data_IF_802823647961
#
_entry.id   IF_802823647961
#
_cell.length_a   1.000
_cell.length_b   1.000
_cell.length_c   1.000
_cell.angle_alpha   90.00
_cell.angle_beta   90.00
_cell.angle_gamma   90.00
#
_symmetry.space_group_name_H-M   'P 1'
#
loop_
_entity.id
_entity.type
_entity.pdbx_description
1 polymer ?
#
# COMPACT_ATOMS: atom_id res chain seq x y z
N UNK A 1 44.45 -46.55 -25.94
CA UNK A 1 45.76 -45.74 -25.54
C UNK A 1 44.49 -44.45 -25.53
N UNK A 2 45.41 -43.41 -24.09
CA UNK A 2 44.62 -42.10 -23.96
C UNK A 2 43.81 -42.01 -23.53
N UNK A 3 43.45 -41.88 -21.88
CA UNK A 3 43.38 -40.95 -20.78
C UNK A 3 42.46 -39.59 -21.37
N UNK A 4 41.73 -39.81 -20.04
CA UNK A 4 40.59 -38.74 -19.61
C UNK A 4 41.15 -37.19 -18.89
N UNK A 5 40.10 -36.25 -18.63
CA UNK A 5 39.43 -35.97 -17.39
C UNK A 5 38.29 -35.24 -17.41
N UNK A 6 37.50 -35.12 -15.77
CA UNK A 6 35.85 -34.92 -16.12
C UNK A 6 36.09 -33.36 -15.45
N UNK A 7 34.44 -33.01 -16.09
CA UNK A 7 33.80 -32.23 -14.98
C UNK A 7 33.61 -30.70 -15.34
N UNK A 8 32.52 -30.15 -15.17
CA UNK A 8 32.12 -29.10 -14.47
C UNK A 8 30.65 -28.29 -14.27
N UNK A 9 30.19 -28.56 -13.33
CA UNK A 9 28.84 -27.59 -13.00
C UNK A 9 28.62 -26.49 -13.29
N UNK A 10 27.27 -25.97 -13.86
CA UNK A 10 26.72 -24.83 -14.21
C UNK A 10 26.56 -23.72 -13.03
N UNK A 11 27.52 -23.08 -12.55
CA UNK A 11 27.03 -21.95 -11.96
C UNK A 11 26.08 -20.85 -12.13
N UNK A 12 25.00 -20.93 -11.33
CA UNK A 12 24.33 -19.37 -11.63
C UNK A 12 24.57 -18.15 -11.16
N UNK A 13 24.64 -16.49 -11.79
CA UNK A 13 25.22 -15.39 -11.99
C UNK A 13 24.86 -14.55 -10.23
N UNK A 14 26.07 -14.12 -9.54
CA UNK A 14 25.98 -13.38 -8.74
C UNK A 14 24.91 -12.41 -8.57
N UNK A 15 24.24 -12.33 -7.58
CA UNK A 15 23.72 -11.32 -6.84
C UNK A 15 24.29 -10.01 -6.19
N UNK A 16 23.86 -8.81 -6.78
CA UNK A 16 24.80 -7.85 -6.55
C UNK A 16 24.63 -7.29 -4.95
N UNK A 17 25.49 -7.06 -4.26
CA UNK A 17 25.43 -6.37 -2.69
C UNK A 17 25.55 -5.07 -3.06
N UNK A 18 24.68 -4.04 -2.34
CA UNK A 18 24.57 -2.54 -1.93
C UNK A 18 25.12 -2.61 -0.72
N UNK A 19 25.89 -2.13 0.12
CA UNK A 19 26.74 -2.14 1.14
C UNK A 19 26.40 -0.69 1.80
N UNK A 20 25.56 -0.06 2.49
CA UNK A 20 25.87 1.05 2.84
C UNK A 20 26.51 0.57 4.43
N UNK A 21 27.55 1.25 4.43
CA UNK A 21 28.39 1.21 5.45
C UNK A 21 28.15 2.54 6.45
N UNK A 22 27.45 2.36 7.95
CA UNK A 22 27.89 3.31 8.94
C UNK A 22 28.89 2.95 9.63
N UNK A 23 29.54 3.84 9.86
CA UNK A 23 30.99 3.98 10.74
C UNK A 23 30.31 3.96 11.90
N UNK A 24 30.83 3.23 12.77
CA UNK A 24 30.86 3.62 14.09
C UNK A 24 32.57 2.23 14.69
N UNK A 25 33.14 3.14 15.37
CA UNK A 25 34.57 2.55 15.96
C UNK A 25 34.03 1.23 16.72
N UNK A 26 33.82 0.19 16.82
CA UNK A 26 34.67 -0.62 18.07
C UNK A 26 35.46 -1.82 17.56
N UNK A 27 36.37 -2.20 18.31
CA UNK A 27 37.29 -3.07 17.78
C UNK A 27 37.09 -4.76 18.07
N UNK A 28 36.55 -5.52 17.29
CA UNK A 28 36.48 -6.68 17.68
C UNK A 28 35.94 -7.52 15.99
N UNK A 29 36.42 -8.54 15.73
CA UNK A 29 36.35 -9.04 14.55
C UNK A 29 34.67 -9.64 14.53
N UNK A 30 34.11 -8.48 13.26
CA UNK A 30 32.53 -9.15 12.95
C UNK A 30 32.43 -10.17 12.42
N UNK A 31 31.41 -11.22 13.11
CA UNK A 31 30.84 -12.43 12.28
C UNK A 31 29.69 -11.72 11.12
N UNK A 32 29.09 -11.87 9.87
CA UNK A 32 28.50 -11.65 9.83
C UNK A 32 27.03 -12.28 10.19
N UNK A 33 25.83 -11.98 11.04
CA UNK A 33 25.12 -12.62 11.20
C UNK A 33 24.10 -12.72 9.74
N UNK A 34 23.60 -14.16 9.40
CA UNK A 34 23.14 -13.99 8.35
C UNK A 34 21.74 -13.75 8.91
N UNK A 35 21.23 -12.79 8.34
CA UNK A 35 19.27 -12.55 8.79
C UNK A 35 18.55 -13.44 7.29
N UNK A 36 17.76 -14.46 8.01
CA UNK A 36 17.34 -15.55 7.06
C UNK A 36 16.54 -14.93 6.78
N UNK A 37 15.91 -14.52 5.35
CA UNK A 37 14.65 -14.33 4.25
C UNK A 37 13.60 -14.51 4.45
N UNK A 38 13.29 -14.78 5.89
CA UNK A 38 12.02 -16.29 5.95
C UNK A 38 10.55 -15.31 6.69
N UNK A 39 10.69 -14.29 7.28
CA UNK A 39 9.78 -13.42 7.68
C UNK A 39 8.73 -12.78 6.67
N UNK A 40 9.06 -11.98 6.03
CA UNK A 40 8.57 -11.44 4.71
C UNK A 40 7.36 -12.02 4.06
N UNK A 41 7.73 -13.44 3.62
CA UNK A 41 6.91 -13.54 3.04
C UNK A 41 5.25 -14.52 3.68
N UNK A 42 5.47 -14.59 4.86
CA UNK A 42 4.43 -15.28 5.41
C UNK A 42 2.95 -13.62 5.43
N UNK A 43 3.92 -12.06 5.87
CA UNK A 43 3.05 -11.24 5.75
C UNK A 43 2.22 -10.91 4.88
N UNK A 44 2.28 -11.56 3.43
CA UNK A 44 1.89 -11.22 2.26
C UNK A 44 0.61 -11.89 2.33
N UNK A 45 0.37 -13.16 2.41
CA UNK A 45 -0.58 -13.66 2.81
C UNK A 45 -1.78 -13.54 3.85
N UNK A 46 -0.97 -12.77 5.23
CA UNK A 46 -2.23 -12.20 5.73
C UNK A 46 -2.90 -11.32 5.61
N UNK A 47 -2.59 -10.23 4.97
CA UNK A 47 -2.63 -8.55 4.60
C UNK A 47 -3.91 -9.07 3.59
N UNK A 48 -3.91 -9.79 2.67
CA UNK A 48 -5.23 -10.04 1.76
C UNK A 48 -5.07 -11.94 1.64
N UNK A 49 -6.83 -12.03 2.60
CA UNK A 49 -6.94 -13.02 2.62
C UNK A 49 -8.99 -13.41 1.52
N UNK A 50 -9.12 -12.29 1.35
CA UNK A 50 -10.12 -12.34 0.81
C UNK A 50 -10.76 -13.44 0.17
N UNK A 51 -12.14 -14.32 0.59
CA UNK A 51 -13.08 -14.44 -0.67
C UNK A 51 -13.55 -13.64 -1.34
N UNK A 52 -13.38 -14.51 -2.83
CA UNK A 52 -14.28 -13.67 -3.87
C UNK A 52 -15.57 -13.49 -3.18
N UNK A 53 -16.21 -12.72 -3.93
CA UNK A 53 -17.32 -12.04 -3.87
C UNK A 53 -18.42 -13.08 -4.56
N UNK A 54 -19.15 -13.95 -3.90
CA UNK A 54 -19.95 -14.65 -4.71
C UNK A 54 -20.69 -14.63 -6.22
N UNK A 55 -20.97 -13.44 -5.97
CA UNK A 55 -20.92 -13.08 -7.34
C UNK A 55 -20.16 -12.53 -8.28
N UNK A 56 -19.84 -13.14 -9.62
CA UNK A 56 -19.22 -12.95 -10.14
C UNK A 56 -18.43 -11.70 -11.32
N UNK A 57 -18.30 -10.29 -10.02
CA UNK A 57 -18.02 -9.15 -10.07
C UNK A 57 -16.39 -9.26 -9.51
N UNK A 58 -15.49 -9.14 -10.44
CA UNK A 58 -13.82 -9.33 -10.41
C UNK A 58 -13.86 -7.73 -9.57
N UNK A 59 -13.44 -7.95 -8.67
CA UNK A 59 -12.33 -6.61 -7.82
C UNK A 59 -11.49 -5.95 -9.08
N UNK A 60 -11.05 -5.12 -8.68
CA UNK A 60 -10.15 -4.05 -9.73
C UNK A 60 -9.57 -4.91 -10.15
N UNK A 61 -8.87 -5.03 -11.18
CA UNK A 61 -8.05 -5.57 -11.73
C UNK A 61 -6.36 -4.79 -11.39
N UNK A 62 -5.18 -5.74 -10.81
CA UNK A 62 -4.80 -5.26 -10.61
C UNK A 62 -4.28 -3.90 -9.54
N UNK A 63 -5.44 -4.12 -9.03
CA UNK A 63 -5.71 -2.63 -7.48
C UNK A 63 -5.26 -3.63 -6.66
N UNK A 64 -4.05 -3.79 -6.09
CA UNK A 64 -3.38 -4.69 -4.88
C UNK A 64 -3.84 -3.81 -3.70
N UNK A 65 -4.01 -2.77 -3.28
CA UNK A 65 -4.05 -2.00 -2.06
C UNK A 65 -4.62 -0.55 -2.53
N UNK A 66 -5.80 -0.47 -1.43
CA UNK A 66 -6.41 0.58 -1.28
C UNK A 66 -6.22 1.42 0.25
N UNK A 67 -5.86 2.61 0.20
CA UNK A 67 -4.98 3.27 1.31
C UNK A 67 -5.89 4.71 1.39
N UNK A 68 -6.56 5.28 2.82
CA UNK A 68 -6.66 6.26 3.16
C UNK A 68 -5.72 7.23 4.27
N UNK A 69 -4.76 8.05 3.57
CA UNK A 69 -3.98 8.86 4.55
C UNK A 69 -4.24 10.44 4.02
N UNK A 70 -4.16 11.32 4.91
CA UNK A 70 -4.64 12.61 5.07
C UNK A 70 -3.21 13.45 4.26
N UNK A 71 -1.98 12.94 5.07
CA UNK A 71 -0.64 13.25 4.01
C UNK A 71 0.17 12.63 2.94
N UNK A 72 -0.93 11.37 2.22
CA UNK A 72 -0.31 10.70 1.16
C UNK A 72 1.11 10.37 1.33
N UNK A 73 1.78 10.92 0.54
CA UNK A 73 3.62 10.00 0.82
C UNK A 73 4.44 10.99 1.59
N UNK A 74 4.58 9.99 2.46
CA UNK A 74 5.30 11.13 3.82
C UNK A 74 6.44 10.22 4.65
N UNK A 75 7.66 10.71 5.02
CA UNK A 75 8.30 9.81 5.88
C UNK A 75 8.86 8.64 5.27
N UNK A 76 8.49 7.30 5.96
CA UNK A 76 8.87 6.11 5.32
C UNK A 76 7.83 4.85 5.42
N UNK A 77 6.15 5.46 5.63
CA UNK A 77 5.59 4.81 5.63
C UNK A 77 5.13 4.37 4.28
N UNK A 78 5.21 5.14 3.45
CA UNK A 78 4.82 4.43 1.83
C UNK A 78 5.75 3.03 1.21
N UNK A 79 6.85 3.74 1.74
CA UNK A 79 8.27 2.46 1.51
C UNK A 79 8.36 1.43 2.18
N UNK A 80 7.85 1.51 3.67
CA UNK A 80 7.21 -0.21 4.22
C UNK A 80 6.55 -0.25 3.58
N UNK A 81 5.14 0.17 2.99
CA UNK A 81 3.55 -0.77 2.74
C UNK A 81 4.37 -1.51 0.99
N UNK A 82 4.92 -0.57 -0.15
CA UNK A 82 5.50 -0.59 -0.86
C UNK A 82 6.52 -2.11 -1.21
N UNK A 83 7.16 -2.49 -0.06
CA UNK A 83 7.74 -3.38 0.37
C UNK A 83 6.93 -4.81 0.71
N UNK A 84 5.21 -4.61 0.67
CA UNK A 84 4.48 -5.93 0.71
C UNK A 84 4.55 -6.42 -0.36
N UNK A 85 4.66 -5.38 -1.39
CA UNK A 85 4.33 -5.29 -2.52
C UNK A 85 5.01 -5.84 -3.51
N UNK A 86 5.71 -6.24 -3.43
CA UNK A 86 7.19 -6.26 -4.17
C UNK A 86 7.16 -6.70 -6.30
N UNK A 87 5.97 -6.55 -6.76
CA UNK A 87 5.19 -6.79 -8.08
C UNK A 87 4.86 -5.56 -8.55
N UNK A 88 4.79 -4.56 -7.11
CA UNK A 88 3.93 -3.45 -7.62
C UNK A 88 4.88 -2.33 -7.88
N UNK A 89 5.16 -1.25 -8.80
CA UNK A 89 6.02 -0.28 -9.11
C UNK A 89 5.19 0.74 -9.17
N UNK A 90 3.87 0.39 -9.02
CA UNK A 90 3.10 2.37 -9.28
C UNK A 90 2.39 2.69 -8.13
N UNK A 91 2.05 3.74 -8.33
CA UNK A 91 1.61 4.58 -7.30
C UNK A 91 0.06 5.40 -7.38
N UNK A 92 -1.47 5.51 -7.89
CA UNK A 92 -2.05 5.91 -8.30
C UNK A 92 -2.84 7.22 -6.97
N UNK A 93 -2.24 7.66 -6.90
CA UNK A 93 -2.84 9.04 -5.96
C UNK A 93 -4.21 9.76 -6.66
N UNK A 94 -5.70 9.61 -5.83
CA UNK A 94 -6.90 10.24 -6.12
C UNK A 94 -6.85 11.03 -5.49
N UNK A 95 -6.95 12.47 -5.74
CA UNK A 95 -7.32 13.94 -5.52
C UNK A 95 -7.34 14.71 -5.95
N UNK A 96 -8.56 15.55 -6.23
CA UNK A 96 -8.86 16.58 -7.11
C UNK A 96 -7.65 18.02 -7.54
N UNK A 97 -6.91 18.17 -5.97
CA UNK A 97 -6.75 19.28 -5.80
C UNK A 97 -5.06 19.00 -6.48
N UNK A 98 -4.31 17.72 -5.70
CA UNK A 98 -3.15 17.48 -5.94
C UNK A 98 -3.03 16.65 -7.48
N UNK A 99 -3.68 16.33 -8.24
CA UNK A 99 -4.23 15.96 -9.53
C UNK A 99 -3.79 17.15 -10.20
N UNK A 100 -3.88 18.42 -10.17
CA UNK A 100 -3.60 19.82 -11.20
C UNK A 100 -2.27 20.75 -10.08
N UNK A 101 -1.82 19.22 -9.53
CA UNK A 101 -0.41 19.98 -8.89
C UNK A 101 0.76 19.09 -9.55
N UNK A 102 1.61 19.55 -10.69
CA UNK A 102 2.26 19.08 -10.93
C UNK A 102 3.83 18.95 -10.12
N UNK A 103 3.73 20.18 -8.86
CA UNK A 103 5.48 20.04 -8.46
C UNK A 103 4.93 19.22 -7.31
N UNK A 104 3.63 19.37 -6.94
CA UNK A 104 3.46 17.85 -5.81
C UNK A 104 3.92 16.42 -6.05
N UNK A 105 3.25 16.31 -7.35
CA UNK A 105 3.53 14.88 -8.15
C UNK A 105 4.90 14.55 -8.11
N UNK A 106 5.92 15.92 -8.60
CA UNK A 106 7.16 15.55 -8.14
C UNK A 106 7.81 15.70 -7.14
N UNK A 107 7.26 15.90 -6.05
CA UNK A 107 7.76 16.06 -4.68
C UNK A 107 7.69 14.40 -4.29
N UNK A 108 6.58 14.10 -4.50
CA UNK A 108 6.03 12.55 -3.91
C UNK A 108 6.95 11.79 -4.65
N UNK A 109 7.25 11.94 -6.19
CA UNK A 109 8.16 11.36 -6.73
C UNK A 109 9.63 10.96 -6.06
N UNK A 110 10.06 11.57 -5.55
CA UNK A 110 11.56 12.17 -4.74
C UNK A 110 11.16 11.78 -3.75
N UNK A 111 10.09 11.03 -2.77
CA UNK A 111 9.94 10.31 -1.65
C UNK A 111 10.06 8.76 -1.59
N UNK A 112 10.09 8.30 -2.84
CA UNK A 112 9.27 7.30 -3.44
C UNK A 112 10.64 6.44 -3.54
N UNK A 113 10.99 4.99 -3.16
CA UNK A 113 12.07 4.47 -3.76
C UNK A 113 12.44 3.92 -5.11
N UNK A 114 13.26 4.05 -5.57
CA UNK A 114 13.90 3.72 -7.09
C UNK A 114 13.04 2.74 -7.73
N UNK A 115 12.54 3.07 -9.22
CA UNK A 115 12.06 2.35 -9.93
C UNK A 115 10.14 2.38 -9.65
N UNK A 116 9.58 2.84 -8.01
CA UNK A 116 8.44 3.47 -8.60
C UNK A 116 8.31 4.53 -8.85
N UNK A 117 6.61 4.24 -9.53
CA UNK A 117 6.06 5.22 -10.02
C UNK A 117 5.29 5.94 -9.42
N UNK A 118 4.45 7.20 -10.03
CA UNK A 118 3.40 7.65 -9.55
C UNK A 118 2.77 8.41 -10.75
N UNK A 119 1.03 8.20 -10.66
CA UNK A 119 0.65 9.35 -11.10
C UNK A 119 -0.63 9.76 -10.46
N UNK A 120 -1.03 11.30 -10.54
CA UNK A 120 -2.07 11.88 -9.88
C UNK A 120 -3.20 12.57 -10.37
N UNK A 121 -4.81 11.39 -10.09
CA UNK A 121 -5.47 11.75 -10.99
C UNK A 121 -7.01 12.77 -10.17
N UNK A 122 -7.85 13.26 -10.81
CA UNK A 122 -8.89 13.34 -10.23
C UNK A 122 -9.83 12.21 -9.63
N UNK A 123 -11.17 12.35 -9.24
CA UNK A 123 -12.08 10.98 -8.96
C UNK A 123 -12.54 10.81 -10.45
N UNK A 124 -13.03 11.93 -11.09
CA UNK A 124 -13.51 11.50 -12.51
C UNK A 124 -12.59 11.10 -13.53
N UNK A 125 -11.06 10.90 -13.61
CA UNK A 125 -9.93 10.51 -14.32
C UNK A 125 -9.96 9.37 -14.11
N UNK A 126 -9.85 8.87 -12.77
CA UNK A 126 -9.94 7.89 -11.91
C UNK A 126 -10.89 6.84 -12.16
N UNK A 127 -11.61 6.68 -11.84
CA UNK A 127 -13.23 6.34 -11.95
C UNK A 127 -13.23 5.11 -13.34
N UNK A 128 -12.93 5.62 -14.27
CA UNK A 128 -12.95 5.05 -15.73
C UNK A 128 -11.76 3.95 -16.17
N UNK A 129 -10.46 4.92 -15.35
CA UNK A 129 -8.97 3.90 -15.36
C UNK A 129 -9.49 2.42 -14.36
N UNK A 130 -9.75 2.29 -13.29
CA UNK A 130 -10.14 1.73 -12.20
C UNK A 130 -11.00 0.82 -12.59
N UNK A 131 -12.47 0.85 -13.40
CA UNK A 131 -13.67 -0.03 -13.83
C UNK A 131 -13.15 -0.73 -15.22
N UNK A 132 -12.11 -0.39 -16.22
CA UNK A 132 -11.42 -0.81 -17.37
C UNK A 132 -10.64 -1.92 -16.29
N UNK A 133 -9.86 -1.16 -15.13
CA UNK A 133 -8.73 -2.13 -14.88
C UNK A 133 -7.41 -1.97 -15.10
N UNK A 134 -6.36 -2.20 -13.92
CA UNK A 134 -4.95 -1.36 -14.70
C UNK A 134 -3.83 -2.15 -15.10
N UNK A 135 -3.20 -1.67 -15.61
CA UNK A 135 -2.32 -2.32 -16.95
C UNK A 135 -1.22 -2.74 -15.58
N UNK A 136 -0.98 -2.56 -14.64
CA UNK A 136 0.21 -3.06 -13.83
C UNK A 136 -0.30 -2.86 -11.87
N UNK A 137 0.19 -3.79 -11.30
CA UNK A 137 -0.21 -3.65 -10.00
C UNK A 137 0.03 -2.00 -9.84
N UNK A 138 -0.97 -1.87 -8.71
CA UNK A 138 -0.99 -0.30 -8.16
C UNK A 138 -1.73 -0.57 -7.25
N UNK A 139 -0.98 0.74 -6.33
CA UNK A 139 -1.49 1.06 -4.76
C UNK A 139 -2.07 2.08 -5.13
N UNK A 140 -3.94 2.19 -4.37
CA UNK A 140 -4.51 3.24 -4.41
C UNK A 140 -4.25 4.07 -3.44
N UNK A 141 -3.85 5.11 -3.27
CA UNK A 141 -3.81 6.65 -2.16
C UNK A 141 -4.71 7.52 -2.26
N UNK A 142 -5.62 7.89 -1.48
CA UNK A 142 -6.51 8.91 -1.09
C UNK A 142 -6.61 9.80 -0.06
N UNK A 143 -6.58 10.91 0.02
CA UNK A 143 -6.31 11.66 0.96
C UNK A 143 -7.73 11.88 1.87
N UNK A 144 -9.35 11.53 1.79
CA UNK A 144 -10.37 11.32 2.43
C UNK A 144 -11.20 10.06 1.93
N UNK A 145 -11.62 9.76 2.98
CA UNK A 145 -13.41 8.63 2.90
C UNK A 145 -13.95 9.38 1.85
N UNK A 146 -14.09 10.71 1.37
CA UNK A 146 -14.88 10.98 0.42
C UNK A 146 -14.99 10.65 -0.82
N UNK A 147 -13.48 10.39 -1.12
CA UNK A 147 -13.03 10.07 -2.36
C UNK A 147 -12.90 8.48 -2.54
N UNK A 148 -13.14 7.82 -1.90
CA UNK A 148 -13.00 6.32 -1.77
C UNK A 148 -14.98 6.26 -1.83
N UNK A 149 -15.85 6.87 -1.27
CA UNK A 149 -16.87 6.87 -1.16
C UNK A 149 -17.40 7.18 -2.65
N UNK A 150 -16.94 8.41 -3.72
CA UNK A 150 -16.83 8.72 -4.80
C UNK A 150 -16.84 7.93 -5.80
N UNK A 151 -15.71 6.87 -5.62
CA UNK A 151 -15.65 6.11 -6.64
C UNK A 151 -15.98 4.91 -6.35
N UNK A 152 -17.02 4.45 -5.19
CA UNK A 152 -17.51 3.60 -5.02
C UNK A 152 -18.99 3.50 -5.57
N UNK A 153 -19.67 5.24 -5.20
CA UNK A 153 -20.71 5.24 -6.10
C UNK A 153 -20.83 5.78 -7.16
N UNK A 154 -19.42 5.53 -8.02
CA UNK A 154 -19.16 5.44 -9.65
C UNK A 154 -18.99 4.45 -9.85
N UNK A 155 -19.21 3.25 -9.39
CA UNK A 155 -18.92 2.00 -9.71
C UNK A 155 -17.91 1.41 -10.00
N UNK A 156 -16.45 1.94 -9.00
CA UNK A 156 -15.83 1.05 -9.16
C UNK A 156 -15.71 -0.22 -8.23
N UNK A 157 -15.23 -1.48 -8.03
CA UNK A 157 -15.32 -2.51 -7.48
C UNK A 157 -14.14 -2.58 -6.28
N UNK A 158 -14.20 -1.62 -5.25
CA UNK A 158 -13.40 -1.45 -4.00
C UNK A 158 -13.76 -2.77 -2.60
N UNK A 159 -12.89 -3.86 -2.83
CA UNK A 159 -13.45 -4.78 -1.80
C UNK A 159 -12.61 -4.39 -0.54
N UNK A 160 -11.63 -3.42 -0.57
CA UNK A 160 -10.62 -3.22 0.36
C UNK A 160 -10.19 -1.94 0.74
N UNK A 161 -9.85 -1.68 1.84
CA UNK A 161 -9.60 0.09 2.19
C UNK A 161 -9.03 -0.14 3.65
N UNK A 162 -7.82 0.07 3.90
CA UNK A 162 -6.84 0.65 4.74
C UNK A 162 -6.87 2.43 5.56
N UNK A 163 -7.42 2.33 6.09
CA UNK A 163 -7.40 3.38 7.06
C UNK A 163 -5.93 3.79 7.95
N UNK A 164 -4.91 4.64 7.57
CA UNK A 164 -3.65 4.80 7.57
C UNK A 164 -3.33 5.91 8.33
N UNK A 165 -3.55 7.36 7.89
CA UNK A 165 -3.47 8.52 8.48
C UNK A 165 -4.83 9.48 8.47
N UNK A 166 -5.69 9.33 9.50
CA UNK A 166 -6.52 10.69 9.60
C UNK A 166 -6.27 11.59 10.83
N UNK A 167 -5.85 12.67 10.96
CA UNK A 167 -5.29 13.21 11.79
C UNK A 167 -6.58 14.35 12.34
N UNK A 168 -6.46 14.51 13.46
CA UNK A 168 -6.87 15.53 14.28
C UNK A 168 -7.38 16.95 13.46
N UNK A 169 -8.45 17.59 13.13
CA UNK A 169 -8.75 18.80 12.78
C UNK A 169 -10.03 19.36 12.89
N UNK A 170 -10.43 20.56 12.77
CA UNK A 170 -11.97 21.03 13.39
C UNK A 170 -12.82 20.25 12.46
N UNK A 171 -13.64 19.66 13.78
CA UNK A 171 -14.74 18.93 13.03
C UNK A 171 -14.79 17.56 13.30
N UNK A 172 -13.34 16.77 13.67
CA UNK A 172 -12.88 15.44 13.87
C UNK A 172 -12.81 15.49 15.17
N UNK A 173 -13.46 13.92 15.21
CA UNK A 173 -12.98 13.91 16.72
C UNK A 173 -12.25 12.51 16.84
N UNK A 174 -11.47 11.78 18.20
CA UNK A 174 -11.17 10.47 18.23
C UNK A 174 -11.58 9.77 18.03
N UNK A 175 -11.32 8.85 17.04
CA UNK A 175 -11.87 7.52 16.39
C UNK A 175 -11.30 6.08 17.19
N UNK A 176 -9.56 5.69 17.23
CA UNK A 176 -9.17 5.00 17.39
C UNK A 176 -7.49 5.67 17.23
N UNK A 177 -7.16 5.61 18.48
CA UNK A 177 -6.09 5.74 18.49
C UNK A 177 -5.20 7.15 18.42
N UNK A 178 -4.53 7.38 17.01
CA UNK A 178 -4.15 8.50 16.48
C UNK A 178 -5.26 8.98 15.38
N UNK A 179 -6.39 8.41 14.87
CA UNK A 179 -6.98 8.43 13.59
C UNK A 179 -7.93 8.89 14.63
N UNK A 180 -8.34 10.24 13.75
CA UNK A 180 -9.92 11.13 13.87
C UNK A 180 -10.64 10.86 12.71
N UNK A 181 -12.04 10.99 13.48
CA UNK A 181 -13.08 11.12 11.92
C UNK A 181 -14.34 12.07 12.65
N UNK A 182 -14.73 12.82 11.31
CA UNK A 182 -16.22 13.58 11.83
C UNK A 182 -17.00 12.65 11.77
N UNK A 183 -18.61 12.95 12.41
CA UNK A 183 -19.62 12.49 11.85
C UNK A 183 -19.69 11.82 10.56
N UNK A 184 -19.13 12.74 9.55
CA UNK A 184 -19.99 12.34 7.88
C UNK A 184 -18.99 11.30 7.54
N UNK A 185 -17.80 11.43 8.57
CA UNK A 185 -15.94 10.36 7.27
C UNK A 185 -17.23 8.97 8.46
N UNK A 186 -17.38 8.91 9.47
CA UNK A 186 -17.97 7.98 10.14
C UNK A 186 -19.22 7.11 9.14
N UNK A 187 -20.10 8.36 9.08
CA UNK A 187 -21.24 7.95 8.47
C UNK A 187 -20.75 7.32 6.93
N UNK A 188 -19.84 7.49 6.14
CA UNK A 188 -19.11 7.44 5.10
C UNK A 188 -18.16 5.40 4.99
N UNK A 189 -18.14 5.49 6.76
CA UNK A 189 -17.02 4.10 6.84
C UNK A 189 -18.39 3.16 6.92
N UNK A 190 -19.52 3.37 7.27
CA UNK A 190 -21.19 2.40 7.67
C UNK A 190 -21.56 2.44 6.35
N UNK A 191 -21.42 3.23 5.23
CA UNK A 191 -22.06 3.06 3.70
C UNK A 191 -20.92 1.97 3.95
N UNK A 192 -19.54 2.18 3.51
CA UNK A 192 -18.76 1.70 3.04
C UNK A 192 -18.89 0.27 3.78
N UNK A 193 -18.86 0.07 4.46
CA UNK A 193 -19.13 -1.31 5.50
C UNK A 193 -20.19 -1.83 5.08
N UNK A 194 -21.60 -1.05 5.00
CA UNK A 194 -22.82 -1.85 3.93
C UNK A 194 -22.57 -2.39 2.71
N UNK A 195 -21.85 -1.75 2.82
CA UNK A 195 -21.90 -2.09 0.63
C UNK A 195 -20.81 -3.32 0.70
N UNK A 196 -20.37 -4.01 1.58
CA UNK A 196 -19.40 -5.30 2.00
C UNK A 196 -17.52 -4.87 1.69
N UNK A 197 -17.71 -3.57 1.69
CA UNK A 197 -16.52 -3.22 1.47
C UNK A 197 -15.55 -3.37 3.08
N UNK A 198 -14.58 -4.10 2.56
CA UNK A 198 -13.65 -4.46 4.31
C UNK A 198 -13.27 -3.48 4.53
N UNK A 199 -13.14 -2.23 5.80
CA UNK A 199 -12.33 -1.15 6.17
C UNK A 199 -11.57 -1.54 7.50
N UNK A 200 -10.34 -1.37 7.79
CA UNK A 200 -9.30 -1.67 8.35
C UNK A 200 -8.35 -0.41 8.77
N UNK A 201 -8.04 -0.47 10.12
CA UNK A 201 -7.43 0.39 10.65
C UNK A 201 -5.89 -0.54 10.94
N UNK A 202 -5.01 0.19 9.99
CA UNK A 202 -3.46 -0.07 10.17
C UNK A 202 -2.42 0.62 9.59
N UNK A 203 -1.70 1.32 10.36
CA UNK A 203 -0.81 2.42 9.91
C UNK A 203 0.15 2.03 9.29
N UNK A 204 0.98 0.98 9.46
CA UNK A 204 2.67 0.36 9.18
C UNK A 204 1.98 -0.94 9.09
N UNK A 205 2.87 -1.63 8.44
CA UNK A 205 2.52 -2.99 7.96
C UNK A 205 2.46 -4.04 9.31
N UNK A 206 3.88 -3.27 9.72
CA UNK A 206 3.99 -4.28 11.18
C UNK A 206 3.09 -3.75 12.07
N UNK A 207 2.35 -3.19 12.22
CA UNK A 207 1.02 -3.15 13.33
C UNK A 207 -0.38 -4.21 13.36
N UNK A 208 -0.76 -4.43 14.30
CA UNK A 208 -1.77 -4.91 14.05
C UNK A 208 -3.27 -4.50 13.72
N UNK A 209 -3.82 -4.78 12.36
CA UNK A 209 -4.92 -4.64 11.96
C UNK A 209 -6.00 -4.03 13.12
N UNK A 210 -7.27 -3.53 12.76
CA UNK A 210 -8.38 -3.76 13.64
C UNK A 210 -9.14 -2.73 12.51
N UNK A 211 -10.35 -4.13 12.62
CA UNK A 211 -11.88 -3.68 11.32
C UNK A 211 -12.43 -2.61 12.11
N UNK A 212 -12.81 -1.97 11.53
CA UNK A 212 -13.67 -0.56 11.69
C UNK A 212 -14.91 -0.95 12.07
N UNK A 213 -15.82 -1.81 11.46
CA UNK A 213 -17.24 -2.24 11.11
C UNK A 213 -17.18 -2.83 13.26
N UNK A 214 -15.86 -3.32 13.99
CA UNK A 214 -16.39 -3.56 15.04
C UNK A 214 -16.33 -2.20 16.12
N UNK A 215 -15.89 -0.94 15.44
CA UNK A 215 -15.40 0.44 16.22
C UNK A 215 -16.64 1.22 15.84
N UNK A 216 -17.54 0.95 14.91
CA UNK A 216 -18.82 1.89 14.59
C UNK A 216 -20.17 1.16 15.12
N UNK A 217 -19.50 -0.07 15.59
CA UNK A 217 -20.88 -0.71 16.50
C UNK A 217 -21.11 -0.19 18.05
N UNK A 218 -19.72 0.21 18.53
CA UNK A 218 -19.94 1.09 19.77
C UNK A 218 -20.29 2.06 19.77
#
# INVERSE_FOLDING_TARGET
>A
MRQVPRGLWLVPPRSFRVVLAHFQRSTGPIRPRLYERSSYAFVTREIWSGNPKESGAMSVKNLVFTRIDDRLIHGQVMTAWIHQFPECAHIMVVDDQVSKDPFMTKMFQLLLPEGTTIETLSVDDAAPKLKEGLPQQTILLVKFPLTIKRLVDAGVDIDFVNIGGMGMSAGRKKFYKNIAASPEEREIFKELVAKGVKVEIRIVPANNAVSVEGLLKK
#
